data_IF_147670047095
#
_entry.id   IF_147670047095
#
_cell.length_a   1.000
_cell.length_b   1.000
_cell.length_c   1.000
_cell.angle_alpha   90.00
_cell.angle_beta   90.00
_cell.angle_gamma   90.00
#
_symmetry.space_group_name_H-M   'P 1'
#
loop_
_entity.id
_entity.type
_entity.pdbx_description
1 polymer ?
#
# COMPACT_ATOMS: atom_id res chain seq x y z
N UNK A 1 13.47 2.36 -11.33
CA UNK A 1 13.11 3.35 -10.75
C UNK A 1 13.98 4.58 -11.66
N UNK A 2 13.39 4.41 -12.89
CA UNK A 2 14.73 5.28 -14.04
C UNK A 2 15.05 6.30 -13.14
N UNK A 3 14.20 7.23 -12.90
CA UNK A 3 14.05 8.39 -12.85
C UNK A 3 15.17 8.81 -11.26
N UNK A 4 15.04 7.94 -10.44
CA UNK A 4 15.80 8.18 -9.03
C UNK A 4 17.71 7.63 -9.73
N UNK A 5 17.80 6.63 -10.25
CA UNK A 5 19.04 6.73 -11.37
C UNK A 5 19.61 8.13 -11.95
N UNK A 6 18.47 8.55 -12.76
CA UNK A 6 19.16 9.85 -13.77
C UNK A 6 19.20 10.96 -12.44
N UNK A 7 18.77 10.92 -11.66
CA UNK A 7 19.10 11.95 -10.78
C UNK A 7 20.28 12.06 -9.78
N UNK A 8 20.72 10.46 -9.69
CA UNK A 8 21.81 9.77 -8.88
C UNK A 8 22.94 10.24 -9.42
N UNK A 9 22.64 9.85 -10.87
CA UNK A 9 24.27 10.13 -12.17
C UNK A 9 24.79 11.54 -12.10
N UNK A 10 23.77 12.51 -11.58
CA UNK A 10 24.74 13.80 -11.60
C UNK A 10 25.06 14.59 -10.28
N UNK A 11 25.04 13.02 -9.22
CA UNK A 11 25.80 13.44 -7.70
C UNK A 11 27.47 13.22 -7.87
N UNK A 12 28.39 14.09 -7.01
CA UNK A 12 29.63 13.16 -7.24
C UNK A 12 29.76 12.03 -6.01
N UNK A 13 30.68 11.89 -6.33
CA UNK A 13 31.04 10.22 -5.67
C UNK A 13 31.09 10.34 -3.97
N UNK A 14 30.18 9.73 -3.12
CA UNK A 14 30.11 9.61 -1.71
C UNK A 14 29.07 10.28 -1.21
N UNK A 15 27.95 10.13 -1.85
CA UNK A 15 26.33 10.62 -1.46
C UNK A 15 25.55 9.59 -1.88
N UNK A 16 25.50 8.73 -2.52
CA UNK A 16 24.89 7.18 -3.11
C UNK A 16 24.12 6.98 -1.83
N UNK A 17 24.63 6.80 -0.48
CA UNK A 17 23.32 6.93 0.65
C UNK A 17 22.36 8.00 1.01
N UNK A 18 22.60 9.04 0.19
CA UNK A 18 21.75 9.94 0.78
C UNK A 18 20.59 9.82 0.08
N UNK A 19 20.62 9.24 -1.39
CA UNK A 19 19.54 9.25 -2.04
C UNK A 19 18.23 8.04 -1.62
N UNK A 20 19.02 7.28 -1.56
CA UNK A 20 18.62 5.97 -0.88
C UNK A 20 17.78 6.53 0.32
N UNK A 21 18.49 7.01 1.06
CA UNK A 21 17.40 7.46 2.20
C UNK A 21 16.45 8.29 2.01
N UNK A 22 16.99 9.46 1.42
CA UNK A 22 15.60 10.18 1.03
C UNK A 22 13.91 9.41 0.17
N UNK A 23 14.29 8.73 -0.38
CA UNK A 23 13.50 7.74 -1.06
C UNK A 23 12.68 7.24 -0.74
N UNK A 24 13.36 6.66 0.58
CA UNK A 24 13.22 5.64 1.72
C UNK A 24 11.74 6.65 2.12
N UNK A 25 12.07 7.56 2.86
CA UNK A 25 11.52 8.67 3.81
C UNK A 25 10.43 9.27 3.00
N UNK A 26 10.42 9.75 1.76
CA UNK A 26 9.31 10.02 0.35
C UNK A 26 8.27 8.70 0.72
N UNK A 27 9.00 7.37 0.38
CA UNK A 27 7.86 6.56 0.29
C UNK A 27 6.98 6.11 1.63
N UNK A 28 7.93 6.72 3.03
CA UNK A 28 7.29 6.26 4.63
C UNK A 28 6.30 7.32 4.32
N UNK A 29 6.93 8.90 4.48
CA UNK A 29 5.74 9.61 4.54
C UNK A 29 4.44 9.76 3.44
N UNK A 30 4.82 9.69 2.59
CA UNK A 30 3.90 9.64 1.12
C UNK A 30 2.71 8.26 1.74
N UNK A 31 3.14 7.34 2.49
CA UNK A 31 2.44 5.91 2.58
C UNK A 31 1.31 6.68 3.98
N UNK A 32 1.98 7.25 5.13
CA UNK A 32 1.23 7.57 6.07
C UNK A 32 -0.03 8.84 5.63
N UNK A 33 0.74 9.83 4.71
CA UNK A 33 -0.23 11.08 4.39
C UNK A 33 -1.38 10.03 3.57
N UNK A 34 -1.07 8.92 2.44
CA UNK A 34 -2.04 8.58 1.86
C UNK A 34 -3.34 7.58 2.96
N UNK A 35 -2.91 6.67 3.71
CA UNK A 35 -3.31 6.40 4.30
C UNK A 35 -4.64 7.48 5.08
N UNK A 36 -3.67 8.56 5.54
CA UNK A 36 -4.57 9.50 6.74
C UNK A 36 -5.73 10.45 5.52
N UNK A 37 -5.31 10.06 4.23
CA UNK A 37 -6.53 11.25 3.53
C UNK A 37 -7.36 9.99 2.78
N UNK A 38 -7.04 8.54 2.51
CA UNK A 38 -8.27 7.80 2.96
C UNK A 38 -9.00 7.48 3.46
N UNK A 39 -8.59 7.62 4.71
CA UNK A 39 -9.33 7.66 6.29
C UNK A 39 -10.38 8.81 6.31
N UNK A 40 -9.58 9.96 6.04
CA UNK A 40 -10.46 10.98 6.02
C UNK A 40 -11.99 11.15 5.19
N UNK A 41 -11.77 10.35 3.72
CA UNK A 41 -12.55 10.30 3.05
C UNK A 41 -13.04 9.44 3.12
N UNK A 42 -13.28 8.11 3.81
CA UNK A 42 -14.06 7.36 4.22
C UNK A 42 -14.67 7.80 5.25
N UNK A 43 -14.45 8.33 6.17
CA UNK A 43 -15.26 9.28 7.44
C UNK A 43 -16.07 10.39 6.71
N UNK A 44 -15.76 11.32 5.38
CA UNK A 44 -16.38 12.24 5.18
C UNK A 44 -17.72 11.27 4.49
N UNK A 45 -17.68 10.28 3.82
CA UNK A 45 -18.61 10.18 3.06
C UNK A 45 -19.62 9.05 3.70
N UNK A 46 -18.97 8.28 5.25
CA UNK A 46 -19.92 7.76 5.65
C UNK A 46 -20.95 8.76 6.45
N UNK A 47 -20.15 9.71 7.12
CA UNK A 47 -20.96 10.18 7.89
C UNK A 47 -21.57 11.29 7.22
N UNK A 48 -21.46 11.82 5.82
CA UNK A 48 -22.50 12.31 5.03
C UNK A 48 -23.81 11.56 4.57
N UNK A 49 -23.42 10.41 4.62
CA UNK A 49 -24.28 9.48 4.59
C UNK A 49 -25.46 8.64 5.51
N UNK A 50 -24.61 8.50 6.19
CA UNK A 50 -25.29 8.13 8.06
C UNK A 50 -26.50 8.66 8.33
N UNK A 51 -28.15 8.25 8.14
CA UNK A 51 -29.00 8.52 8.78
C UNK A 51 -29.33 8.55 10.18
N UNK A 52 -29.19 10.24 10.72
CA UNK A 52 -29.40 9.91 11.97
C UNK A 52 -30.04 11.37 12.38
N UNK A 53 -31.17 11.45 11.46
CA UNK A 53 -32.35 12.43 11.82
C UNK A 53 -33.41 12.17 12.84
N UNK A 54 -33.42 10.25 12.86
CA UNK A 54 -34.11 10.20 13.63
C UNK A 54 -33.55 9.75 15.30
N UNK A 55 -32.36 10.40 15.48
CA UNK A 55 -31.64 10.32 16.54
C UNK A 55 -31.65 11.38 17.76
N UNK A 56 -31.57 11.39 18.81
CA UNK A 56 -31.12 12.55 20.01
C UNK A 56 -29.74 12.89 19.76
N UNK A 57 -29.57 14.29 19.43
CA UNK A 57 -28.23 14.88 19.35
C UNK A 57 -26.91 13.76 19.91
N UNK A 58 -26.88 13.64 21.03
CA UNK A 58 -25.92 12.84 21.78
C UNK A 58 -25.65 11.70 20.97
N UNK A 59 -26.66 11.19 21.03
CA UNK A 59 -26.42 9.53 20.36
C UNK A 59 -26.20 9.73 18.39
N UNK A 60 -26.59 10.91 17.93
CA UNK A 60 -26.27 11.22 16.63
C UNK A 60 -24.65 11.61 16.59
N UNK A 61 -24.17 12.31 17.10
CA UNK A 61 -22.89 12.89 17.13
C UNK A 61 -22.33 11.37 17.40
N UNK A 62 -22.63 10.55 18.29
CA UNK A 62 -21.53 9.59 19.02
C UNK A 62 -22.01 8.05 17.96
N UNK A 63 -23.15 8.55 17.18
CA UNK A 63 -23.04 7.51 15.60
C UNK A 63 -22.26 7.74 14.30
N UNK A 64 -21.84 9.23 14.51
CA UNK A 64 -21.27 9.87 13.51
C UNK A 64 -19.37 9.83 13.59
N UNK A 65 -19.33 9.16 14.85
CA UNK A 65 -17.76 9.01 15.05
C UNK A 65 -17.23 7.74 14.52
N UNK A 66 -17.95 6.98 14.18
CA UNK A 66 -17.38 5.74 13.23
C UNK A 66 -18.66 4.90 13.43
N UNK A 67 -18.28 3.87 12.19
CA UNK A 67 -19.18 2.65 11.77
C UNK A 67 -19.37 1.66 13.31
N UNK A 68 -18.80 1.66 13.73
CA UNK A 68 -18.43 0.87 15.17
C UNK A 68 -20.00 1.48 16.08
N UNK A 69 -19.53 2.62 16.22
CA UNK A 69 -20.23 3.62 17.11
C UNK A 69 -21.83 3.44 16.62
N UNK A 70 -22.36 3.62 15.48
CA UNK A 70 -23.18 3.59 15.02
C UNK A 70 -24.06 2.43 14.90
N UNK A 71 -23.27 1.40 14.70
CA UNK A 71 -23.76 -0.14 15.37
C UNK A 71 -24.34 -0.26 16.71
N UNK A 72 -23.31 0.37 17.27
CA UNK A 72 -23.63 0.18 19.22
C UNK A 72 -24.52 1.00 19.19
N UNK A 73 -24.80 2.41 18.85
CA UNK A 73 -26.22 2.60 19.30
C UNK A 73 -27.35 2.48 18.59
N UNK A 74 -27.05 1.85 17.30
CA UNK A 74 -28.35 1.23 16.21
C UNK A 74 -29.00 0.03 17.36
N UNK A 75 -28.02 -1.21 18.06
CA UNK A 75 -28.30 -1.89 18.94
C UNK A 75 -28.79 -1.19 20.06
N UNK A 76 -28.26 -0.25 20.89
CA UNK A 76 -28.76 0.33 22.50
C UNK A 76 -30.08 0.94 21.98
N UNK A 77 -30.39 1.22 20.82
CA UNK A 77 -31.64 2.07 20.88
C UNK A 77 -32.32 0.97 20.25
N UNK A 78 -32.32 -0.42 20.13
CA UNK A 78 -33.20 -0.89 18.72
C UNK A 78 -33.39 -0.37 17.15
N UNK A 79 -32.42 0.36 16.81
CA UNK A 79 -32.78 1.34 15.73
C UNK A 79 -32.58 0.27 14.54
N UNK A 80 -32.97 -1.07 13.71
CA UNK A 80 -32.61 -1.75 12.84
C UNK A 80 -32.28 -0.98 11.18
N UNK A 81 -32.97 0.48 11.22
CA UNK A 81 -32.53 1.19 10.00
C UNK A 81 -31.42 1.86 10.33
N UNK A 82 -30.76 2.44 11.68
CA UNK A 82 -29.64 3.22 11.41
C UNK A 82 -28.82 2.28 11.33
N UNK A 83 -28.54 0.74 11.71
CA UNK A 83 -27.65 -0.27 11.47
C UNK A 83 -27.63 -0.42 9.85
N UNK A 84 -28.51 -0.76 9.52
CA UNK A 84 -28.60 -0.70 7.65
C UNK A 84 -28.12 0.57 7.22
N UNK A 85 -27.92 1.93 7.99
CA UNK A 85 -27.81 2.83 6.95
C UNK A 85 -26.52 3.00 7.30
N UNK A 86 -25.57 2.71 8.37
CA UNK A 86 -24.02 2.71 8.79
C UNK A 86 -23.83 2.06 7.58
N UNK A 87 -24.15 0.49 7.70
CA UNK A 87 -23.25 -0.49 6.72
C UNK A 87 -23.19 -0.14 5.04
N UNK A 88 -24.56 0.61 4.89
CA UNK A 88 -24.72 1.37 3.42
C UNK A 88 -23.95 2.57 3.36
N UNK A 89 -23.73 3.34 4.18
CA UNK A 89 -22.91 4.21 4.31
C UNK A 89 -21.32 3.83 4.68
N UNK A 90 -20.94 2.76 5.01
CA UNK A 90 -19.54 2.25 4.81
C UNK A 90 -19.41 1.93 3.83
N UNK A 91 -19.84 0.78 2.98
CA UNK A 91 -19.80 0.67 1.61
C UNK A 91 -19.34 1.32 0.71
N UNK A 92 -20.34 2.47 0.62
CA UNK A 92 -20.46 3.54 0.12
C UNK A 92 -19.06 3.98 0.15
N UNK A 93 -18.70 4.42 1.03
CA UNK A 93 -17.75 5.22 1.38
C UNK A 93 -16.17 4.16 1.15
N UNK A 94 -16.44 2.97 1.12
CA UNK A 94 -15.44 1.90 0.80
C UNK A 94 -15.29 2.15 -0.34
N UNK A 95 -16.52 1.87 -1.49
CA UNK A 95 -16.36 2.08 -2.80
C UNK A 95 -15.71 3.53 -3.51
N UNK A 96 -16.09 4.69 -2.81
CA UNK A 96 -15.42 6.06 -3.44
C UNK A 96 -13.78 5.72 -2.88
N UNK A 97 -13.30 5.26 -1.79
CA UNK A 97 -12.02 5.17 -1.80
C UNK A 97 -11.04 3.99 -2.53
N UNK A 98 -11.96 2.98 -2.77
CA UNK A 98 -11.32 2.11 -3.93
C UNK A 98 -11.57 2.15 -5.28
N UNK A 99 -12.32 3.45 -5.58
CA UNK A 99 -12.09 3.70 -7.19
C UNK A 99 -11.29 4.97 -7.08
N UNK A 100 -11.09 5.83 -6.28
CA UNK A 100 -10.03 6.63 -6.10
C UNK A 100 -8.40 6.29 -6.13
N UNK A 101 -7.98 4.78 -5.17
CA UNK A 101 -7.20 4.11 -5.79
C UNK A 101 -7.00 3.65 -7.05
N UNK A 102 -8.13 2.96 -7.76
CA UNK A 102 -8.16 2.66 -8.86
C UNK A 102 -7.69 3.86 -9.89
N UNK A 103 -7.99 5.15 -9.90
CA UNK A 103 -7.74 6.23 -10.56
C UNK A 103 -6.66 6.67 -10.47
N UNK A 104 -6.01 6.56 -9.14
CA UNK A 104 -4.66 7.30 -8.82
C UNK A 104 -3.69 5.55 -9.55
N UNK A 105 -3.73 4.62 -9.39
CA UNK A 105 -2.90 3.41 -9.81
C UNK A 105 -3.10 3.36 -11.42
N UNK A 106 -4.39 3.58 -11.84
CA UNK A 106 -4.02 4.03 -13.51
C UNK A 106 -3.04 5.50 -14.20
N UNK A 107 -3.75 6.18 -13.68
CA UNK A 107 -2.76 7.29 -13.72
C UNK A 107 -1.31 7.20 -13.42
N UNK A 108 -0.96 6.53 -12.52
CA UNK A 108 0.47 5.72 -12.20
C UNK A 108 0.83 5.00 -13.35
N UNK A 109 0.19 3.85 -13.79
CA UNK A 109 0.27 2.83 -14.66
C UNK A 109 0.49 4.07 -16.18
N UNK A 110 -0.28 4.40 -16.60
CA UNK A 110 -0.44 5.75 -17.88
C UNK A 110 0.64 6.31 -17.75
N UNK A 111 1.40 7.11 -16.41
CA UNK A 111 2.67 7.86 -16.67
C UNK A 111 3.71 6.85 -16.68
N UNK A 112 3.81 5.80 -16.03
CA UNK A 112 4.81 4.80 -16.29
C UNK A 112 4.68 4.55 -17.90
N UNK A 113 4.02 4.18 -18.41
CA UNK A 113 3.87 3.47 -19.85
C UNK A 113 4.27 4.62 -20.66
N UNK A 114 4.00 6.27 -20.40
CA UNK A 114 4.89 7.03 -20.99
C UNK A 114 6.12 7.82 -20.90
N UNK A 115 6.68 6.72 -19.52
CA UNK A 115 8.27 7.48 -19.23
C UNK A 115 9.20 6.18 -19.50
N UNK A 116 8.38 4.93 -19.74
CA UNK A 116 9.95 4.16 -19.37
C UNK A 116 9.99 3.75 -20.91
N UNK A 117 11.16 4.16 -21.39
CA UNK A 117 10.85 3.38 -23.01
C UNK A 117 11.29 2.07 -23.01
N UNK A 118 10.87 1.38 -23.67
CA UNK A 118 10.95 0.06 -24.46
C UNK A 118 12.27 -0.66 -23.87
N UNK A 119 12.89 -0.58 -22.64
CA UNK A 119 14.46 -1.48 -22.59
C UNK A 119 13.77 -2.61 -21.87
N UNK A 120 13.39 -3.74 -22.57
CA UNK A 120 13.06 -4.93 -22.08
C UNK A 120 14.74 -5.46 -21.89
N UNK A 121 14.39 -6.10 -20.65
CA UNK A 121 16.02 -6.76 -19.87
C UNK A 121 16.38 -7.81 -20.87
N UNK A 122 17.36 -7.74 -21.09
CA UNK A 122 17.83 -9.40 -22.04
C UNK A 122 17.80 -10.16 -20.63
N UNK A 123 17.24 -11.68 -21.34
CA UNK A 123 17.34 -12.42 -19.93
C UNK A 123 18.39 -12.72 -19.45
N UNK A 124 18.91 -12.57 -18.11
CA UNK A 124 19.82 -12.54 -17.32
C UNK A 124 20.48 -13.92 -17.59
N UNK A 125 21.09 -14.24 -18.24
CA UNK A 125 22.20 -15.52 -18.19
C UNK A 125 22.80 -15.63 -16.61
N UNK A 126 21.94 -16.38 -16.02
CA UNK A 126 22.49 -16.67 -14.69
C UNK A 126 24.59 -17.36 -15.09
N UNK A 127 25.24 -17.37 -14.08
CA UNK A 127 26.58 -18.24 -14.38
C UNK A 127 26.19 -18.95 -13.86
N UNK A 128 26.18 -20.04 -14.57
CA UNK A 128 26.41 -21.89 -14.26
C UNK A 128 28.12 -21.79 -12.93
N UNK A 129 27.60 -21.62 -11.49
CA UNK A 129 28.40 -21.82 -10.69
C UNK A 129 28.77 -23.24 -10.93
N UNK A 130 30.03 -23.57 -11.42
CA UNK A 130 30.69 -24.75 -11.55
C UNK A 130 30.65 -25.68 -10.21
N UNK A 131 30.31 -26.54 -10.37
CA UNK A 131 29.85 -27.91 -9.70
C UNK A 131 30.96 -27.79 -8.74
N UNK A 132 31.56 -27.93 -7.80
CA UNK A 132 32.48 -27.99 -6.58
C UNK A 132 32.52 -29.37 -6.38
N UNK A 133 31.56 -30.34 -6.73
CA UNK A 133 31.41 -31.35 -6.00
C UNK A 133 32.59 -33.03 -7.04
N UNK A 134 32.86 -32.18 -8.08
CA UNK A 134 33.61 -33.33 -8.75
C UNK A 134 35.53 -32.96 -8.53
N UNK A 135 35.75 -33.48 -7.78
CA UNK A 135 37.25 -33.63 -7.36
C UNK A 135 37.29 -33.95 -5.99
N UNK A 136 36.53 -35.39 -5.81
CA UNK A 136 37.28 -35.89 -4.10
C UNK A 136 38.50 -37.08 -5.12
N UNK A 137 39.84 -36.75 -4.45
CA UNK A 137 40.41 -37.62 -5.05
C UNK A 137 40.30 -39.21 -4.50
N UNK A 138 39.85 -39.83 -4.83
CA UNK A 138 40.10 -41.32 -4.57
C UNK A 138 41.47 -41.61 -3.88
N UNK A 139 41.57 -41.70 -2.70
CA UNK A 139 42.32 -42.21 -2.33
C UNK A 139 42.35 -43.71 -1.83
N UNK A 140 42.79 -44.46 -3.27
CA UNK A 140 42.90 -45.70 -3.39
C UNK A 140 44.55 -45.87 -2.80
N UNK A 141 45.11 -46.73 -2.23
CA UNK A 141 45.72 -47.79 -1.62
C UNK A 141 46.63 -47.34 -0.20
N UNK A 142 47.10 -47.85 0.61
CA UNK A 142 47.51 -49.08 1.22
C UNK A 142 49.12 -48.80 1.36
N UNK A 143 49.48 -48.87 2.81
CA UNK A 143 50.53 -49.45 3.05
C UNK A 143 50.53 -49.52 4.95
N UNK A 144 50.39 -51.08 5.11
CA UNK A 144 51.66 -51.68 6.18
C UNK A 144 52.17 -50.53 6.90
N UNK A 145 52.19 -50.32 8.27
CA UNK A 145 52.82 -50.68 8.84
C UNK A 145 52.28 -51.05 10.71
#
# INVERSE_FOLDING_TARGET
MPAVDTALAALPPGKEGTGSALSATLRQAGGAIGIALLGSLLTQVFTGRLDTRALPGDAADSARESVIAAQAVAARLDLPHLARSAEAAFTDGMTAVLLLCGITGLAAAVLAAFTLPDDRPAPAVHPRTPDVTQTLPTVADGRRQ
#
